data_IF_585071887902
#
_entry.id   IF_585071887902
#
_cell.length_a   1.000
_cell.length_b   1.000
_cell.length_c   1.000
_cell.angle_alpha   90.00
_cell.angle_beta   90.00
_cell.angle_gamma   90.00
#
_symmetry.space_group_name_H-M   'P 1'
#
loop_
_entity.id
_entity.type
_entity.pdbx_description
1 polymer ?
#
# COMPACT_ATOMS: atom_id res chain seq x y z
N UNK A 1 5.91 -17.77 2.74
CA UNK A 1 5.29 -17.87 4.11
C UNK A 1 6.12 -18.58 5.28
N UNK A 2 5.53 -17.97 6.42
CA UNK A 2 6.33 -18.23 7.68
C UNK A 2 5.46 -19.18 8.68
N UNK A 3 6.14 -20.04 9.25
CA UNK A 3 5.69 -21.13 10.32
C UNK A 3 7.07 -20.87 11.25
N UNK A 4 6.38 -20.95 12.43
CA UNK A 4 7.11 -20.85 13.64
C UNK A 4 6.50 -20.17 14.81
N UNK A 5 7.56 -20.01 15.55
CA UNK A 5 7.25 -18.17 16.11
C UNK A 5 7.11 -17.56 16.07
N UNK A 6 6.35 -16.86 16.22
CA UNK A 6 5.68 -15.62 15.53
C UNK A 6 5.72 -14.41 15.86
N UNK A 7 6.08 -14.79 17.35
CA UNK A 7 6.78 -13.11 18.25
C UNK A 7 8.20 -13.21 17.50
N UNK A 8 8.99 -13.97 16.85
CA UNK A 8 10.10 -13.78 16.17
C UNK A 8 9.61 -12.61 14.46
N UNK A 9 9.26 -13.21 13.90
CA UNK A 9 8.17 -12.48 12.67
C UNK A 9 7.53 -10.93 13.39
N UNK A 10 6.68 -11.28 14.50
CA UNK A 10 5.83 -9.70 14.97
C UNK A 10 7.09 -8.49 15.41
N UNK A 11 7.99 -8.99 15.75
CA UNK A 11 9.31 -7.89 16.36
C UNK A 11 9.96 -7.40 15.06
N UNK A 12 9.66 -7.81 13.76
CA UNK A 12 10.04 -7.21 12.90
C UNK A 12 9.48 -6.09 11.50
N UNK A 13 8.15 -6.79 12.19
CA UNK A 13 6.64 -5.85 11.76
C UNK A 13 6.26 -4.71 12.66
N UNK A 14 5.36 -4.03 12.21
CA UNK A 14 4.86 -2.78 12.59
C UNK A 14 3.40 -3.30 13.00
N UNK A 15 2.63 -4.45 12.80
CA UNK A 15 1.19 -4.92 13.04
C UNK A 15 1.79 -5.79 14.53
N UNK A 16 0.13 -6.31 14.75
CA UNK A 16 0.34 -6.82 16.09
C UNK A 16 -0.30 -8.24 15.19
N UNK A 17 0.76 -9.13 15.41
CA UNK A 17 -0.09 -10.45 14.86
C UNK A 17 -0.79 -11.42 15.54
N UNK A 18 -0.96 -10.83 17.09
CA UNK A 18 -2.20 -12.02 17.93
C UNK A 18 -2.90 -11.39 17.83
N UNK A 19 -3.52 -9.76 16.97
CA UNK A 19 -4.56 -9.91 16.98
C UNK A 19 -4.86 -9.61 15.07
N UNK A 20 -4.22 -10.74 14.56
CA UNK A 20 -4.22 -10.93 13.27
C UNK A 20 -5.64 -12.33 13.30
N UNK A 21 -6.37 -12.58 13.04
CA UNK A 21 -7.03 -13.74 12.93
C UNK A 21 -7.14 -14.82 11.70
N UNK A 22 -8.27 -15.67 11.81
CA UNK A 22 -7.76 -16.37 10.61
C UNK A 22 -8.96 -15.93 9.66
N UNK A 23 -8.81 -15.77 8.64
CA UNK A 23 -9.56 -15.16 7.52
C UNK A 23 -9.41 -13.95 7.43
N UNK A 24 -8.03 -13.10 8.08
CA UNK A 24 -7.91 -11.99 8.01
C UNK A 24 -6.37 -11.36 7.29
N UNK A 25 -6.28 -10.02 6.83
CA UNK A 25 -5.31 -9.56 6.10
C UNK A 25 -4.54 -8.27 6.86
N UNK A 26 -3.88 -7.88 7.09
CA UNK A 26 -3.10 -6.77 7.22
C UNK A 26 -2.32 -6.19 6.31
N UNK A 27 -2.12 -4.35 5.97
CA UNK A 27 -0.96 -3.75 6.11
C UNK A 27 0.02 -3.60 7.32
N UNK A 28 1.17 -3.84 6.94
CA UNK A 28 2.37 -3.47 7.98
C UNK A 28 3.60 -2.79 7.25
N UNK A 29 4.46 -3.07 8.06
CA UNK A 29 5.59 -2.17 7.22
C UNK A 29 6.55 -2.77 8.20
N UNK A 30 7.98 -3.06 7.57
CA UNK A 30 9.17 -2.96 7.64
C UNK A 30 10.04 -1.84 8.10
N UNK A 31 10.40 -1.70 9.13
CA UNK A 31 11.00 -0.10 10.24
C UNK A 31 12.91 -0.52 9.69
N UNK A 32 13.81 0.42 10.03
CA UNK A 32 14.99 0.28 10.26
C UNK A 32 15.16 0.56 11.42
N UNK A 33 16.25 1.26 12.18
CA UNK A 33 16.47 1.53 13.82
C UNK A 33 15.85 2.99 14.16
N UNK A 34 16.21 3.63 13.04
CA UNK A 34 16.27 4.81 12.37
C UNK A 34 15.06 5.38 12.35
N UNK A 35 13.82 4.52 12.26
CA UNK A 35 12.11 4.40 11.80
C UNK A 35 12.35 4.78 10.39
N UNK A 36 12.80 4.53 9.60
CA UNK A 36 12.87 4.57 8.04
C UNK A 36 12.28 3.70 7.60
N UNK A 37 11.25 3.64 7.22
CA UNK A 37 9.90 2.27 6.37
C UNK A 37 11.50 1.81 5.33
N UNK A 38 11.76 0.68 5.54
CA UNK A 38 12.58 -0.64 4.41
C UNK A 38 11.74 -0.82 3.56
N UNK A 39 10.20 -1.31 3.79
CA UNK A 39 9.65 -1.75 2.74
C UNK A 39 8.32 -1.45 3.06
N UNK A 40 6.77 -1.34 2.97
CA UNK A 40 5.31 -2.42 3.08
C UNK A 40 4.93 -3.21 2.42
N UNK A 41 3.93 -3.79 3.43
CA UNK A 41 3.83 -5.53 2.86
C UNK A 41 2.49 -5.94 3.44
N UNK A 42 2.09 -7.15 2.73
CA UNK A 42 0.53 -7.19 3.58
C UNK A 42 0.75 -8.99 4.38
N UNK A 43 0.15 -9.05 5.39
CA UNK A 43 0.16 -9.93 6.34
C UNK A 43 -0.92 -10.72 6.33
N UNK A 44 -1.24 -12.33 6.29
CA UNK A 44 -2.99 -13.04 6.70
C UNK A 44 -2.39 -14.09 6.80
N UNK A 45 -3.88 -14.56 6.74
CA UNK A 45 -3.67 -15.76 7.27
C UNK A 45 -4.93 -16.80 6.83
N UNK A 46 -5.04 -17.02 5.31
CA UNK A 46 -5.82 -17.40 4.58
C UNK A 46 -6.23 -18.52 5.01
N UNK A 47 -5.57 -19.80 5.45
CA UNK A 47 -5.57 -21.14 5.47
C UNK A 47 -5.95 -21.52 7.11
N UNK A 48 -5.20 -20.54 7.79
CA UNK A 48 -4.96 -20.82 9.47
C UNK A 48 -3.56 -21.70 9.39
N UNK A 49 -2.85 -21.80 8.67
CA UNK A 49 -1.42 -22.19 8.86
C UNK A 49 -0.42 -21.60 8.41
N UNK A 50 0.00 -20.41 9.41
CA UNK A 50 1.46 -19.80 9.24
C UNK A 50 0.87 -18.32 8.96
N UNK A 51 1.67 -17.58 8.42
CA UNK A 51 1.46 -15.82 8.07
C UNK A 51 2.04 -16.16 6.88
N UNK A 52 0.69 -15.71 5.73
CA UNK A 52 1.33 -15.78 4.27
C UNK A 52 1.73 -14.00 4.21
N UNK A 53 3.22 -13.88 3.68
CA UNK A 53 3.04 -12.45 3.47
C UNK A 53 3.25 -12.08 1.65
N UNK A 54 3.31 -11.05 1.13
CA UNK A 54 2.93 -10.27 0.09
C UNK A 54 4.15 -9.28 -0.18
N UNK A 55 4.98 -9.42 -0.59
CA UNK A 55 5.76 -7.89 -0.60
C UNK A 55 5.90 -7.33 -1.84
N UNK A 56 6.67 -6.26 -1.94
CA UNK A 56 7.08 -5.18 -3.11
C UNK A 56 8.12 -6.12 -4.05
N UNK A 57 7.50 -6.46 -5.46
CA UNK A 57 7.99 -7.39 -6.74
C UNK A 57 9.98 -6.77 -6.52
N UNK A 58 9.99 -5.70 -6.15
CA UNK A 58 11.03 -5.03 -6.47
C UNK A 58 11.73 -5.11 -5.14
N UNK A 59 11.27 -5.40 -3.85
CA UNK A 59 11.82 -5.87 -2.56
C UNK A 59 11.99 -7.02 -2.20
N UNK A 60 11.22 -7.60 -2.78
CA UNK A 60 11.53 -9.64 -2.66
C UNK A 60 12.67 -9.97 -2.32
N UNK A 61 13.61 -9.57 -3.03
CA UNK A 61 15.53 -10.32 -2.13
C UNK A 61 15.87 -9.90 -1.24
N UNK A 62 15.46 -8.53 -0.76
CA UNK A 62 16.02 -7.69 0.25
C UNK A 62 15.06 -8.03 1.40
N UNK A 63 13.86 -7.97 1.00
CA UNK A 63 12.82 -8.60 2.27
C UNK A 63 12.77 -9.62 2.32
N UNK A 64 13.16 -11.10 1.69
CA UNK A 64 13.50 -12.35 2.41
C UNK A 64 14.52 -12.68 2.95
N UNK A 65 15.94 -11.93 2.88
CA UNK A 65 16.89 -11.88 3.16
C UNK A 65 16.78 -11.36 4.87
N UNK A 66 16.04 -10.33 4.50
CA UNK A 66 15.52 -9.40 6.48
C UNK A 66 14.92 -10.32 6.94
N UNK A 67 13.80 -11.14 6.71
CA UNK A 67 12.80 -11.70 7.18
C UNK A 67 13.76 -13.15 7.77
N UNK A 68 14.38 -13.38 6.58
CA UNK A 68 15.30 -15.15 7.21
C UNK A 68 15.98 -14.47 8.15
N UNK A 69 17.03 -13.38 8.17
CA UNK A 69 17.82 -13.37 9.27
C UNK A 69 17.03 -12.81 10.26
N UNK A 70 15.85 -12.27 10.80
CA UNK A 70 15.54 -11.62 11.84
C UNK A 70 14.77 -12.88 12.76
N UNK A 71 14.11 -13.84 11.66
CA UNK A 71 13.52 -15.33 12.25
C UNK A 71 14.61 -16.36 12.26
N UNK A 72 15.60 -16.29 12.34
CA UNK A 72 16.78 -17.49 12.11
C UNK A 72 16.52 -18.57 13.69
N UNK A 73 16.55 -19.43 13.20
CA UNK A 73 16.53 -20.48 14.23
C UNK A 73 14.84 -20.22 15.08
N UNK A 74 13.92 -19.57 15.13
CA UNK A 74 12.99 -19.46 15.40
C UNK A 74 11.90 -19.54 14.60
N UNK A 75 11.79 -20.43 13.13
CA UNK A 75 10.33 -20.42 12.30
C UNK A 75 11.60 -21.11 11.04
N UNK A 76 10.07 -21.23 9.94
CA UNK A 76 10.53 -21.79 8.52
C UNK A 76 9.95 -20.60 7.67
N UNK A 77 11.06 -19.81 7.06
CA UNK A 77 10.23 -18.71 5.50
C UNK A 77 10.50 -19.77 4.83
N UNK A 78 9.59 -19.20 4.11
CA UNK A 78 9.28 -20.37 2.64
C UNK A 78 8.98 -19.49 1.51
N UNK A 79 9.38 -18.94 0.62
CA UNK A 79 9.44 -18.41 -0.72
C UNK A 79 8.48 -19.00 -1.90
N UNK A 80 7.37 -18.50 -1.81
CA UNK A 80 6.74 -19.01 -2.68
C UNK A 80 6.84 -19.07 -4.39
N UNK A 81 8.32 -19.60 -4.99
CA UNK A 81 8.37 -18.95 -6.07
C UNK A 81 7.30 -19.72 -7.28
N UNK A 82 6.35 -20.29 -6.98
CA UNK A 82 6.00 -21.13 -7.85
C UNK A 82 4.21 -20.94 -8.39
N UNK A 83 3.72 -19.20 -7.62
CA UNK A 83 2.78 -18.46 -7.64
C UNK A 83 3.06 -17.65 -8.47
N UNK A 84 1.86 -17.10 -8.79
CA UNK A 84 1.85 -15.69 -9.35
C UNK A 84 0.59 -14.76 -8.62
N UNK A 85 0.38 -13.67 -9.21
CA UNK A 85 -1.08 -13.21 -8.19
C UNK A 85 -1.31 -11.94 -9.21
N UNK A 86 -2.45 -12.03 -9.31
CA UNK A 86 -3.58 -11.56 -10.05
C UNK A 86 -4.14 -10.76 -9.59
N UNK A 87 -4.52 -9.44 -9.66
CA UNK A 87 -5.40 -8.26 -8.91
C UNK A 87 -6.82 -7.98 -10.23
N UNK A 88 -8.12 -8.68 -9.43
CA UNK A 88 -9.50 -8.42 -10.28
C UNK A 88 -9.91 -7.16 -9.56
N UNK A 89 -9.83 -5.50 -10.26
CA UNK A 89 -9.72 -4.61 -9.66
C UNK A 89 -11.17 -4.30 -10.31
N UNK A 90 -11.93 -2.94 -9.30
CA UNK A 90 -13.31 -2.30 -10.03
C UNK A 90 -14.23 -2.49 -9.82
N UNK A 91 -15.45 -1.65 -10.24
CA UNK A 91 -17.01 -1.36 -9.32
C UNK A 91 -17.96 -2.73 -9.69
N UNK A 92 -17.45 -3.22 -10.86
CA UNK A 92 -17.61 -4.79 -11.27
C UNK A 92 -17.10 -5.63 -10.84
N UNK A 93 -15.88 -5.87 -10.13
CA UNK A 93 -15.19 -7.05 -9.48
C UNK A 93 -16.17 -8.28 -8.74
N UNK A 94 -16.66 -7.58 -7.96
CA UNK A 94 -17.70 -8.24 -7.27
C UNK A 94 -18.98 -9.46 -8.35
N UNK A 95 -19.39 -8.75 -9.09
CA UNK A 95 -20.05 -9.26 -10.28
C UNK A 95 -19.30 -10.38 -10.77
N UNK A 96 -18.37 -10.24 -11.59
CA UNK A 96 -17.55 -11.02 -12.05
C UNK A 96 -17.05 -12.62 -11.07
N UNK A 97 -16.98 -11.73 -9.87
CA UNK A 97 -16.20 -12.83 -9.25
C UNK A 97 -17.43 -13.46 -8.10
N UNK A 98 -18.81 -13.10 -8.46
CA UNK A 98 -19.85 -13.95 -7.90
C UNK A 98 -20.03 -14.55 -9.01
N UNK A 99 -20.21 -14.77 -10.42
CA UNK A 99 -20.24 -15.53 -11.07
C UNK A 99 -18.98 -17.10 -11.53
N UNK A 100 -18.32 -16.52 -10.84
CA UNK A 100 -16.37 -17.52 -10.85
C UNK A 100 -15.99 -18.23 -9.92
N UNK A 101 -16.39 -17.94 -8.88
CA UNK A 101 -16.24 -18.10 -7.23
C UNK A 101 -17.18 -17.37 -5.98
N UNK A 102 -18.56 -18.02 -6.31
CA UNK A 102 -19.69 -16.65 -5.10
C UNK A 102 -19.16 -17.19 -3.73
N UNK A 103 -18.33 -17.70 -3.10
CA UNK A 103 -17.88 -17.92 -1.72
C UNK A 103 -16.81 -17.08 -1.41
N UNK A 104 -16.07 -16.25 -2.65
CA UNK A 104 -15.38 -15.38 -2.11
C UNK A 104 -15.72 -13.85 -2.35
N UNK A 105 -17.17 -14.02 -2.57
CA UNK A 105 -18.00 -12.86 -2.61
C UNK A 105 -18.07 -12.49 -1.02
N UNK A 106 -18.09 -13.75 -0.09
CA UNK A 106 -18.24 -13.37 1.24
C UNK A 106 -17.40 -12.68 2.09
N UNK A 107 -16.18 -12.58 1.82
CA UNK A 107 -14.97 -11.79 1.99
C UNK A 107 -15.35 -9.93 1.82
N UNK A 108 -15.00 -9.65 3.35
CA UNK A 108 -15.26 -7.94 3.36
C UNK A 108 -13.51 -7.49 3.23
N UNK A 109 -13.53 -6.04 2.84
CA UNK A 109 -11.89 -5.57 2.82
C UNK A 109 -11.27 -6.33 4.20
N UNK A 110 -10.25 -6.75 3.48
CA UNK A 110 -9.22 -7.01 4.64
C UNK A 110 -9.54 -8.66 4.72
N UNK A 111 -9.97 -8.95 4.27
CA UNK A 111 -10.56 -10.52 4.47
C UNK A 111 -10.00 -11.47 3.52
N UNK A 112 -9.27 -12.43 3.78
CA UNK A 112 -8.66 -13.45 2.91
C UNK A 112 -9.25 -14.87 3.19
N UNK A 113 -8.82 -16.15 2.46
CA UNK A 113 -9.33 -17.04 2.35
C UNK A 113 -8.99 -18.14 0.99
N UNK A 114 -9.05 -19.63 1.24
CA UNK A 114 -8.54 -20.38 0.27
C UNK A 114 -9.97 -20.87 -0.55
N UNK A 115 -9.56 -20.74 -1.33
CA UNK A 115 -10.83 -21.45 -2.45
C UNK A 115 -10.47 -22.20 -3.81
N UNK A 116 -11.52 -22.12 -4.56
CA UNK A 116 -11.75 -23.08 -6.16
C UNK A 116 -12.05 -22.64 -6.99
N UNK A 117 -11.24 -22.04 -7.59
CA UNK A 117 -11.58 -20.99 -8.72
C UNK A 117 -11.04 -21.77 -10.32
N UNK A 118 -12.32 -22.10 -11.04
CA UNK A 118 -11.90 -23.02 -11.85
C UNK A 118 -11.68 -24.46 -12.02
N UNK A 119 -12.01 -25.07 -10.53
CA UNK A 119 -10.97 -26.04 -10.28
C UNK A 119 -9.63 -25.84 -10.03
N UNK A 120 -9.28 -24.57 -9.42
CA UNK A 120 -7.83 -24.08 -9.09
C UNK A 120 -7.56 -24.34 -7.58
N UNK A 121 -6.94 -24.52 -6.90
CA UNK A 121 -6.95 -24.36 -5.42
C UNK A 121 -6.33 -22.49 -5.60
N UNK A 122 -6.81 -21.33 -5.17
CA UNK A 122 -6.05 -20.36 -5.11
C UNK A 122 -5.86 -19.85 -3.68
N UNK A 123 -5.36 -18.52 -3.44
CA UNK A 123 -5.18 -18.02 -2.08
C UNK A 123 -6.10 -16.55 -2.47
N UNK A 124 -6.80 -16.33 -2.09
CA UNK A 124 -7.63 -14.83 -2.43
C UNK A 124 -7.51 -13.98 -1.44
N UNK A 125 -7.68 -12.68 -1.35
CA UNK A 125 -7.74 -11.58 -0.46
C UNK A 125 -9.00 -10.62 -1.54
N UNK A 126 -9.98 -9.59 -0.50
CA UNK A 126 -10.73 -8.97 -0.94
C UNK A 126 -10.02 -7.70 -0.59
N UNK A 127 -8.63 -7.12 -1.29
CA UNK A 127 -8.04 -5.94 -1.07
C UNK A 127 -7.70 -5.77 -2.56
N UNK A 128 -6.75 -4.48 -2.94
CA UNK A 128 -6.14 -3.63 -3.83
C UNK A 128 -5.85 -2.92 -3.95
N UNK A 129 -5.27 -2.39 -4.70
CA UNK A 129 -3.87 -0.92 -4.90
C UNK A 129 -4.59 0.23 -5.75
N UNK A 130 -6.06 0.00 -6.07
CA UNK A 130 -6.69 1.29 -6.65
C UNK A 130 -7.63 2.15 -5.99
N UNK A 131 -8.15 2.32 -4.48
CA UNK A 131 -9.52 2.28 -3.83
C UNK A 131 -10.46 1.74 -4.04
N UNK A 132 -10.47 1.00 -5.28
CA UNK A 132 -11.75 0.18 -5.45
C UNK A 132 -11.79 -1.04 -4.60
N UNK A 133 -13.17 -1.57 -4.81
CA UNK A 133 -13.54 -2.86 -4.24
C UNK A 133 -12.44 -3.93 -5.39
N UNK A 134 -12.08 -4.93 -5.09
CA UNK A 134 -11.51 -6.35 -5.99
C UNK A 134 -10.88 -6.80 -5.27
N UNK A 135 -10.25 -7.89 -5.73
CA UNK A 135 -9.77 -9.35 -5.35
C UNK A 135 -7.83 -9.12 -5.32
N UNK A 136 -7.31 -9.67 -4.81
CA UNK A 136 -5.95 -10.05 -5.39
C UNK A 136 -6.29 -11.52 -5.26
N UNK A 137 -5.43 -11.99 -6.22
CA UNK A 137 -5.63 -13.98 -6.24
C UNK A 137 -4.06 -14.30 -6.31
N UNK A 138 -3.52 -14.74 -5.44
CA UNK A 138 -2.77 -16.12 -5.57
C UNK A 138 -2.90 -17.66 -6.07
N UNK A 139 -2.11 -17.53 -7.24
CA UNK A 139 -2.57 -19.18 -8.09
C UNK A 139 -1.35 -19.77 -8.52
N UNK A 140 -1.43 -20.76 -8.31
CA UNK A 140 0.26 -21.80 -8.72
C UNK A 140 0.42 -21.16 -10.62
N UNK A 141 1.63 -21.08 -10.30
CA UNK A 141 2.33 -20.53 -11.63
C UNK A 141 1.42 -21.34 -12.80
N UNK A 142 2.04 -22.67 -13.14
CA UNK A 142 0.87 -23.46 -13.94
C UNK A 142 -0.18 -22.97 -14.41
N UNK A 143 -1.13 -22.67 -13.84
CA UNK A 143 -2.50 -22.13 -13.81
C UNK A 143 -3.20 -20.77 -14.23
N UNK A 144 -1.43 -19.68 -14.07
CA UNK A 144 -1.79 -18.38 -14.36
C UNK A 144 -2.38 -17.51 -15.55
N UNK A 145 -1.64 -18.67 -16.29
CA UNK A 145 -2.40 -17.87 -17.84
C UNK A 145 -3.75 -18.43 -17.94
N UNK A 146 -4.12 -19.58 -17.88
CA UNK A 146 -5.63 -20.02 -17.76
C UNK A 146 -6.63 -19.23 -16.98
N UNK A 147 -6.50 -18.80 -14.94
CA UNK A 147 -7.11 -18.03 -15.22
C UNK A 147 -6.73 -16.97 -15.33
N UNK A 148 -6.31 -16.50 -15.81
CA UNK A 148 -5.93 -14.57 -16.80
C UNK A 148 -6.81 -14.49 -17.79
N UNK A 149 -6.88 -15.59 -18.56
CA UNK A 149 -7.78 -15.80 -19.83
C UNK A 149 -9.54 -15.89 -19.39
N UNK A 150 -9.72 -17.04 -18.55
CA UNK A 150 -10.71 -17.01 -17.66
C UNK A 150 -11.27 -15.56 -17.39
N UNK A 151 -10.78 -14.92 -16.54
CA UNK A 151 -11.22 -13.34 -15.72
C UNK A 151 -11.28 -12.45 -17.37
N UNK A 152 -10.53 -12.50 -18.59
CA UNK A 152 -10.34 -11.43 -19.21
C UNK A 152 -11.64 -12.09 -20.49
N UNK A 153 -12.03 -12.96 -20.05
CA UNK A 153 -13.71 -13.71 -21.33
C UNK A 153 -14.45 -13.16 -20.34
N UNK A 154 -14.83 -11.96 -19.49
CA UNK A 154 -15.76 -11.66 -18.72
C UNK A 154 -15.96 -10.09 -19.11
N UNK A 155 -16.94 -10.20 -19.98
CA UNK A 155 -17.27 -8.55 -21.12
C UNK A 155 -16.96 -7.71 -20.05
N UNK A 156 -17.17 -7.43 -18.83
CA UNK A 156 -16.07 -6.09 -17.83
C UNK A 156 -14.98 -6.13 -17.82
N UNK A 157 -13.93 -7.51 -18.38
CA UNK A 157 -13.03 -7.15 -17.32
C UNK A 157 -11.79 -6.80 -18.80
N UNK A 158 -10.99 -5.57 -18.31
CA UNK A 158 -9.99 -5.22 -19.64
C UNK A 158 -8.87 -5.57 -18.99
N UNK A 159 -7.76 -5.91 -19.68
CA UNK A 159 -6.16 -5.95 -18.51
C UNK A 159 -5.81 -4.33 -18.84
N UNK A 160 -5.35 -3.99 -18.18
CA UNK A 160 -4.73 -2.68 -17.63
C UNK A 160 -2.98 -2.74 -17.52
N UNK A 161 -2.63 -2.45 -17.84
CA UNK A 161 -1.39 -1.61 -17.43
C UNK A 161 -0.58 -0.82 -16.35
N UNK A 162 0.81 -0.85 -16.29
CA UNK A 162 1.18 -0.16 -14.61
C UNK A 162 0.57 1.43 -14.67
N UNK A 163 0.33 1.84 -15.41
CA UNK A 163 0.25 3.47 -16.23
C UNK A 163 -1.62 3.84 -15.14
N UNK A 164 -2.01 2.95 -15.32
CA UNK A 164 -3.63 2.77 -14.72
C UNK A 164 -3.09 2.56 -13.38
N UNK A 165 -2.95 1.59 -13.01
CA UNK A 165 -1.89 1.17 -11.43
C UNK A 165 -1.53 2.04 -11.28
N UNK A 166 -0.90 3.26 -11.39
CA UNK A 166 -0.37 4.52 -11.02
C UNK A 166 -1.23 5.52 -10.86
N UNK A 167 -2.21 5.59 -11.72
CA UNK A 167 -2.74 6.85 -11.57
C UNK A 167 -4.26 6.37 -10.37
N UNK A 168 -4.54 5.15 -10.38
CA UNK A 168 -5.90 4.63 -9.24
C UNK A 168 -5.49 4.86 -7.89
N UNK A 169 -3.39 4.15 -8.15
CA UNK A 169 -3.46 4.49 -6.28
C UNK A 169 -3.19 5.77 -6.11
N UNK A 170 -2.81 6.37 -7.06
CA UNK A 170 -2.43 7.95 -6.54
C UNK A 170 -3.78 9.20 -6.64
N UNK A 171 -4.68 8.02 -6.99
CA UNK A 171 -6.37 9.39 -6.76
C UNK A 171 -6.67 8.72 -5.24
N UNK A 172 -6.21 7.58 -4.73
CA UNK A 172 -6.46 6.79 -3.76
C UNK A 172 -5.67 7.17 -2.59
N UNK A 173 -4.65 8.16 -2.83
CA UNK A 173 -4.08 8.17 -1.94
C UNK A 173 -3.01 7.46 -1.42
N UNK A 174 -2.88 6.15 -1.93
CA UNK A 174 -1.90 5.32 -1.55
C UNK A 174 -0.73 5.34 -1.63
N UNK A 175 0.60 5.24 -0.80
CA UNK A 175 1.83 5.46 -0.96
C UNK A 175 2.68 4.59 -2.17
N UNK A 176 3.80 4.64 -2.92
CA UNK A 176 4.11 3.99 -4.06
C UNK A 176 5.72 3.65 -2.81
N UNK A 177 6.33 2.41 -2.65
CA UNK A 177 7.58 2.76 -2.11
C UNK A 177 9.03 2.86 -3.04
N UNK A 178 9.97 3.35 -2.66
CA UNK A 178 10.89 4.36 -3.52
C UNK A 178 10.24 5.11 -3.92
N UNK A 179 9.25 6.35 -3.87
CA UNK A 179 8.66 7.08 -4.46
C UNK A 179 8.16 8.39 -3.00
N UNK A 180 7.23 7.68 -2.60
CA UNK A 180 6.73 8.56 -1.17
C UNK A 180 7.22 7.75 -0.65
N UNK A 181 7.93 7.01 0.24
CA UNK A 181 8.37 6.29 0.91
C UNK A 181 9.69 5.76 0.92
N UNK A 182 10.63 5.37 1.52
CA UNK A 182 12.00 4.67 1.45
C UNK A 182 12.71 5.01 3.19
N UNK A 183 13.78 4.25 3.19
CA UNK A 183 14.52 4.29 4.35
C UNK A 183 15.20 5.34 5.23
N UNK A 184 14.59 6.69 4.27
CA UNK A 184 14.72 7.85 4.97
C UNK A 184 13.88 8.28 5.59
N UNK A 185 12.40 8.21 5.48
CA UNK A 185 11.01 8.67 5.85
C UNK A 185 10.80 8.02 7.05
N UNK A 186 9.96 8.56 7.64
CA UNK A 186 9.07 7.63 8.38
C UNK A 186 7.82 7.29 8.29
N UNK A 187 7.26 6.37 9.31
CA UNK A 187 5.61 6.08 9.38
C UNK A 187 4.68 7.49 9.46
N UNK A 188 5.37 8.48 10.08
CA UNK A 188 5.15 9.53 11.19
C UNK A 188 5.08 10.88 9.85
N UNK A 189 6.05 10.96 9.30
CA UNK A 189 5.98 11.88 8.35
C UNK A 189 4.89 11.34 6.97
N UNK A 190 5.30 10.06 6.23
CA UNK A 190 4.41 9.06 5.48
C UNK A 190 2.95 9.53 6.06
N UNK A 191 2.93 9.53 6.92
CA UNK A 191 1.50 10.11 7.21
C UNK A 191 0.27 8.36 7.56
N UNK A 192 1.23 7.36 7.66
CA UNK A 192 0.88 5.91 8.03
C UNK A 192 0.96 5.79 9.29
N UNK A 193 0.86 6.33 10.59
CA UNK A 193 0.74 5.87 11.79
C UNK A 193 -0.17 4.78 12.23
N UNK A 194 -1.12 4.76 11.16
CA UNK A 194 -2.17 3.34 10.76
C UNK A 194 -2.09 2.37 10.75
N UNK A 195 -0.99 2.09 10.15
CA UNK A 195 -0.32 1.12 9.76
C UNK A 195 0.44 0.23 10.76
N UNK A 196 0.64 0.78 11.83
CA UNK A 196 1.31 0.82 13.07
C UNK A 196 0.56 0.41 14.13
N UNK A 197 0.40 -0.76 14.92
CA UNK A 197 -1.01 -1.48 15.36
C UNK A 197 -0.32 -0.33 17.03
N UNK A 198 -1.70 0.01 17.68
CA UNK A 198 -1.92 1.12 18.68
C UNK A 198 -0.89 -0.17 19.95
N UNK A 199 -1.26 -1.27 20.03
CA UNK A 199 -0.62 -2.19 20.75
C UNK A 199 0.88 -2.13 20.73
N UNK A 200 1.34 -2.55 19.68
CA UNK A 200 2.88 -2.20 18.59
C UNK A 200 3.55 -0.77 19.63
N UNK A 201 2.53 0.14 19.49
CA UNK A 201 3.28 2.00 19.63
C UNK A 201 3.16 1.54 21.26
N UNK A 202 2.33 1.25 21.77
CA UNK A 202 2.33 1.51 23.15
C UNK A 202 3.65 0.16 24.07
N UNK A 203 3.36 -0.95 22.97
CA UNK A 203 4.60 -2.00 23.89
C UNK A 203 6.08 -1.30 23.33
N UNK A 204 6.27 -0.55 22.14
CA UNK A 204 7.44 0.27 21.89
C UNK A 204 8.59 -0.69 21.29
N UNK A 205 7.80 -2.12 21.25
CA UNK A 205 8.92 -3.53 20.64
C UNK A 205 9.14 -3.68 19.44
N UNK A 206 8.82 -2.77 18.83
CA UNK A 206 9.57 -2.50 16.86
C UNK A 206 10.58 -2.00 16.46
N UNK A 207 11.16 -2.04 15.14
CA UNK A 207 12.60 -1.30 14.98
C UNK A 207 12.40 0.17 14.49
N UNK A 208 12.75 0.91 15.00
CA UNK A 208 12.91 2.60 15.78
C UNK A 208 11.35 3.03 16.13
N UNK A 209 11.34 1.96 17.00
CA UNK A 209 9.73 2.81 17.90
C UNK A 209 10.27 3.92 18.58
N UNK A 210 11.27 4.26 19.47
CA UNK A 210 11.70 5.30 19.99
C UNK A 210 11.72 6.26 19.15
N UNK A 211 12.28 6.22 17.45
CA UNK A 211 12.32 7.72 17.06
C UNK A 211 10.67 7.86 16.29
N UNK A 212 9.82 6.77 16.50
CA UNK A 212 8.60 7.56 15.91
C UNK A 212 7.53 7.70 17.21
N UNK A 213 7.98 7.32 18.52
CA UNK A 213 7.60 7.81 19.79
C UNK A 213 7.42 9.56 20.17
N UNK A 214 8.91 9.51 19.59
CA UNK A 214 9.96 11.38 19.43
C UNK A 214 8.42 11.84 18.65
N UNK A 215 9.03 11.50 17.62
CA UNK A 215 8.26 11.89 16.33
C UNK A 215 6.54 12.14 16.31
N UNK A 216 6.08 11.41 16.99
CA UNK A 216 4.31 11.31 17.96
C UNK A 216 4.41 12.74 18.93
N UNK A 217 5.13 12.62 19.43
CA UNK A 217 4.90 14.16 20.65
C UNK A 217 5.39 15.15 20.51
N UNK A 218 6.56 14.88 19.46
CA UNK A 218 7.40 16.62 19.45
C UNK A 218 6.90 17.30 17.84
N UNK A 219 5.98 16.10 17.20
CA UNK A 219 5.90 16.17 15.55
C UNK A 219 7.23 16.17 14.51
N UNK A 220 6.85 16.31 13.58
CA UNK A 220 7.87 16.25 12.29
C UNK A 220 7.99 17.50 11.91
N UNK A 221 9.30 17.44 11.13
CA UNK A 221 9.35 18.73 10.73
C UNK A 221 8.85 18.78 8.94
N UNK A 222 8.67 17.69 8.62
CA UNK A 222 7.60 17.47 7.49
C UNK A 222 7.00 16.52 7.41
N UNK A 223 5.87 16.38 6.18
CA UNK A 223 4.82 15.66 6.02
C UNK A 223 4.52 15.75 4.86
N UNK A 224 3.94 14.54 4.20
CA UNK A 224 3.20 13.63 3.20
C UNK A 224 2.25 14.48 3.36
N UNK A 225 1.34 15.32 2.09
CA UNK A 225 0.51 15.60 2.05
C UNK A 225 -0.13 16.00 0.52
N UNK A 226 -1.63 15.38 0.20
CA UNK A 226 -2.00 15.96 -1.40
C UNK A 226 -2.06 17.06 -1.49
N UNK A 227 -1.94 17.36 -3.39
CA UNK A 227 -1.73 18.44 -3.80
C UNK A 227 -2.79 18.58 -4.71
N UNK A 228 -3.66 19.78 -5.30
CA UNK A 228 -4.39 19.71 -6.45
C UNK A 228 -3.66 20.81 -7.37
N UNK A 229 -3.66 20.74 -8.27
CA UNK A 229 -3.15 21.76 -9.89
C UNK A 229 -4.33 22.00 -10.40
N UNK A 230 -3.64 23.23 -11.60
CA UNK A 230 -4.77 22.93 -12.55
C UNK A 230 -3.34 23.27 -13.91
N UNK A 231 -3.75 22.58 -15.09
CA UNK A 231 -2.93 22.86 -15.66
C UNK A 231 -1.95 21.20 -16.25
N UNK A 232 -0.84 21.29 -16.40
CA UNK A 232 0.13 19.71 -16.49
C UNK A 232 0.00 19.46 -15.54
N UNK A 233 0.37 18.16 -15.21
CA UNK A 233 0.39 17.71 -13.99
C UNK A 233 1.81 17.99 -13.53
N UNK A 234 2.20 17.73 -12.21
CA UNK A 234 3.73 17.65 -11.61
C UNK A 234 3.99 16.42 -11.77
N UNK A 235 5.12 16.32 -11.53
CA UNK A 235 6.29 14.84 -11.42
C UNK A 235 6.91 14.74 -10.38
N UNK A 236 7.16 13.46 -9.97
CA UNK A 236 8.28 13.33 -8.93
C UNK A 236 9.49 14.38 -9.38
N UNK A 237 10.12 14.71 -8.21
CA UNK A 237 10.87 15.49 -8.13
C UNK A 237 10.52 17.11 -8.60
N UNK A 238 8.77 17.63 -8.73
CA UNK A 238 8.98 18.73 -8.73
C UNK A 238 9.20 19.42 -7.50
N UNK A 239 10.06 20.57 -7.18
CA UNK A 239 9.87 21.78 -6.26
C UNK A 239 8.45 22.14 -5.61
N UNK A 240 8.05 22.26 -4.54
CA UNK A 240 6.57 22.96 -3.65
C UNK A 240 7.60 23.99 -3.03
N UNK A 241 6.70 25.10 -3.24
CA UNK A 241 7.64 26.47 -3.40
C UNK A 241 6.24 27.68 -2.55
N UNK A 242 6.17 28.15 -1.63
CA UNK A 242 5.53 29.21 -1.42
C UNK A 242 4.98 30.08 -2.15
N UNK A 243 4.02 30.78 -2.03
CA UNK A 243 3.76 31.74 -3.31
C UNK A 243 5.03 33.21 -3.34
N UNK A 244 5.63 33.28 -2.45
CA UNK A 244 6.94 34.52 -2.81
C UNK A 244 8.08 33.70 -3.16
N UNK A 245 8.16 31.76 -3.62
CA UNK A 245 9.00 31.37 -4.36
C UNK A 245 9.78 30.68 -3.10
N UNK A 246 9.55 30.45 -1.77
CA UNK A 246 10.44 29.82 -0.90
C UNK A 246 10.66 28.79 -1.11
N UNK A 247 11.31 27.19 -1.50
CA UNK A 247 11.05 26.09 -1.94
C UNK A 247 11.25 25.77 -0.51
N UNK A 248 10.08 24.66 0.35
CA UNK A 248 9.74 24.18 1.11
C UNK A 248 9.24 22.80 0.88
N UNK A 249 9.57 22.42 -0.26
CA UNK A 249 9.28 20.59 0.09
C UNK A 249 9.27 20.12 -1.61
N UNK A 250 8.96 18.76 -1.61
CA UNK A 250 8.78 18.00 -3.34
C UNK A 250 7.78 17.10 -3.45
N UNK A 251 7.70 17.44 -4.90
CA UNK A 251 6.83 15.97 -5.19
C UNK A 251 7.20 14.65 -4.98
N UNK A 252 6.58 13.89 -4.60
CA UNK A 252 7.14 12.38 -4.50
C UNK A 252 6.05 11.34 -5.59
N UNK A 253 4.95 12.14 -5.90
CA UNK A 253 4.27 11.06 -7.19
C UNK A 253 3.05 11.99 -7.31
N UNK A 254 2.94 12.16 -9.15
CA UNK A 254 2.19 13.16 -9.55
C UNK A 254 1.92 12.82 -10.76
N UNK A 255 0.61 13.05 -11.34
CA UNK A 255 0.14 12.47 -12.53
C UNK A 255 -1.66 13.04 -12.59
N UNK A 256 -2.30 12.87 -13.48
CA UNK A 256 -3.74 12.71 -13.98
C UNK A 256 -4.67 11.73 -13.26
N UNK A 257 -5.67 12.38 -12.69
CA UNK A 257 -6.88 11.53 -12.05
C UNK A 257 -8.02 11.25 -13.16
N UNK A 258 -8.13 10.44 -13.64
CA UNK A 258 -9.19 10.17 -14.13
C UNK A 258 -10.55 10.22 -13.76
N UNK A 259 -10.50 9.84 -12.74
CA UNK A 259 -12.25 10.12 -12.00
C UNK A 259 -12.04 11.28 -11.23
N UNK A 260 -10.76 12.30 -10.66
CA UNK A 260 -10.97 13.27 -10.23
C UNK A 260 -11.09 13.91 -10.78
N UNK A 261 -10.58 13.85 -12.36
CA UNK A 261 -10.64 14.94 -13.53
C UNK A 261 -9.87 15.68 -13.55
N UNK A 262 -8.69 16.02 -12.96
CA UNK A 262 -7.71 16.48 -12.99
C UNK A 262 -6.06 16.34 -12.63
N UNK A 263 -5.11 17.27 -12.65
CA UNK A 263 -3.97 16.93 -11.87
C UNK A 263 -3.89 16.92 -10.54
N UNK A 264 -3.30 15.92 -9.72
CA UNK A 264 -3.25 15.52 -8.44
C UNK A 264 -1.45 15.26 -8.10
N UNK A 265 -1.48 15.67 -7.31
CA UNK A 265 0.05 14.90 -6.62
C UNK A 265 0.28 15.06 -5.14
N UNK A 266 1.22 13.94 -4.91
CA UNK A 266 1.30 13.86 -3.15
C UNK A 266 2.95 14.22 -3.29
N UNK A 267 3.33 14.88 -1.80
CA UNK A 267 4.92 15.33 -2.05
C UNK A 267 4.84 15.85 -0.27
N UNK A 268 6.07 16.06 -0.06
CA UNK A 268 6.15 16.44 1.53
C UNK A 268 6.63 18.16 1.21
N UNK A 269 5.99 18.64 2.54
CA UNK A 269 6.73 19.67 2.63
C UNK A 269 6.41 19.95 4.07
N UNK A 270 7.42 21.06 4.28
CA UNK A 270 7.52 21.81 5.78
C UNK A 270 6.16 21.77 6.68
N UNK A 271 6.28 21.42 7.63
CA UNK A 271 5.21 21.58 8.57
C UNK A 271 4.18 22.59 8.54
N UNK A 272 4.94 24.14 8.50
CA UNK A 272 3.49 24.89 8.54
C UNK A 272 3.29 25.24 7.69
N UNK A 273 2.96 24.26 6.57
CA UNK A 273 2.17 24.21 4.99
C UNK A 273 1.63 23.41 4.74
N UNK A 274 1.40 22.57 5.90
CA UNK A 274 0.56 21.06 5.42
C UNK A 274 -0.79 21.52 5.93
N UNK A 275 -1.56 22.24 6.00
CA UNK A 275 -2.94 22.86 6.47
C UNK A 275 -3.86 22.91 4.73
N UNK A 276 -5.06 22.05 5.05
CA UNK A 276 -5.84 21.85 4.36
C UNK A 276 -6.05 23.74 3.49
N UNK A 277 -6.26 23.90 2.42
CA UNK A 277 -6.38 25.04 1.64
C UNK A 277 -5.16 26.01 1.54
N UNK A 278 -4.03 25.32 1.83
CA UNK A 278 -3.13 26.08 2.21
C UNK A 278 -2.51 26.13 0.28
N UNK A 279 -2.14 27.48 -0.38
CA UNK A 279 -2.30 28.00 -1.54
C UNK A 279 -0.51 27.83 -1.39
N UNK A 280 -0.23 27.08 -2.45
CA UNK A 280 1.04 26.94 -2.46
C UNK A 280 1.51 26.92 -4.42
N UNK A 281 3.04 26.51 -4.66
CA UNK A 281 3.44 26.34 -6.39
C UNK A 281 4.06 25.42 -5.98
N UNK A 282 3.84 24.58 -7.56
CA UNK A 282 4.54 23.75 -7.65
C UNK A 282 5.38 24.13 -8.86
N UNK A 283 6.81 23.89 -8.93
CA UNK A 283 8.01 24.36 -10.18
C UNK A 283 7.31 23.04 -11.56
N UNK A 284 6.64 23.25 -12.39
CA UNK A 284 6.85 22.27 -13.75
C UNK A 284 7.52 22.83 -14.62
N UNK A 285 8.47 22.24 -15.51
CA UNK A 285 8.87 22.90 -16.41
C UNK A 285 9.75 24.21 -16.33
N UNK A 286 10.44 24.39 -14.86
CA UNK A 286 10.81 25.90 -14.45
C UNK A 286 9.97 27.18 -14.15
N UNK A 287 8.55 26.84 -14.26
CA UNK A 287 7.52 27.56 -14.12
C UNK A 287 6.54 26.88 -13.11
N UNK A 288 6.38 28.47 -11.91
CA UNK A 288 5.22 27.97 -11.03
C UNK A 288 4.15 27.64 -11.33
N UNK A 289 3.11 26.51 -10.94
CA UNK A 289 1.76 26.52 -11.36
C UNK A 289 1.10 26.52 -9.72
N UNK A 290 0.15 27.42 -9.61
CA UNK A 290 -0.83 27.03 -8.70
C UNK A 290 -1.28 25.62 -8.10
N UNK A 291 -1.27 25.99 -6.65
CA UNK A 291 -1.51 23.90 -6.26
C UNK A 291 -1.96 24.47 -5.10
N UNK A 292 -3.11 23.50 -4.46
CA UNK A 292 -3.77 23.79 -3.28
C UNK A 292 -3.73 22.39 -2.25
N UNK A 293 -2.97 22.27 -1.15
CA UNK A 293 -2.88 21.30 -0.75
C UNK A 293 -4.29 21.11 0.03
N UNK A 294 -4.77 19.44 -0.54
CA UNK A 294 -6.17 18.86 -0.03
C UNK A 294 -6.26 17.44 0.49
N UNK A 295 -6.98 17.00 1.06
CA UNK A 295 -6.86 15.89 2.01
C UNK A 295 -6.75 14.60 0.92
N UNK A 296 -6.07 13.77 1.52
CA UNK A 296 -6.14 12.28 0.72
C UNK A 296 -7.41 11.50 1.34
N UNK A 297 -7.90 10.62 0.86
CA UNK A 297 -7.77 10.16 -0.79
C UNK A 297 -8.09 12.03 -1.40
N UNK A 298 -7.91 11.51 -2.78
CA UNK A 298 -8.08 12.55 -3.88
C UNK A 298 -9.85 11.71 -4.60
N UNK A 299 -10.09 10.63 -4.27
CA UNK A 299 -11.15 10.12 -4.91
C UNK A 299 -11.43 9.24 -3.59
N UNK A 300 -13.15 9.82 -3.64
CA UNK A 300 -13.06 8.38 -2.10
C UNK A 300 -12.82 6.72 -2.32
N UNK A 301 -12.37 5.89 -1.12
CA UNK A 301 -12.69 4.59 -1.15
C UNK A 301 -13.54 4.01 -1.59
N UNK A 302 -13.82 3.30 -2.50
CA UNK A 302 -15.37 2.36 -2.66
C UNK A 302 -14.69 0.73 -2.38
N UNK A 303 -14.06 0.20 -0.73
CA UNK A 303 -13.96 -0.70 -0.60
C UNK A 303 -15.47 -1.35 0.47
N UNK A 304 -15.34 -2.35 -0.16
CA UNK A 304 -16.96 -2.95 -0.06
C UNK A 304 -16.25 -3.68 1.47
N UNK A 305 -17.42 -3.08 2.85
CA UNK A 305 -16.89 -3.53 3.96
C UNK A 305 -18.19 -4.12 4.65
N UNK A 306 -18.94 -4.72 3.71
CA UNK A 306 -20.39 -5.64 4.59
C UNK A 306 -21.44 -4.68 4.43
#
# INVERSE_FOLDING_TARGET
RYTGDEAALEALLTCDLALLGAGEQKYTLLLNDEGGIRDDLMVSRPDGDGIFLVVNAAMKDQDFAHLEAGTAGKGKLVRLEDRALLALQGPAAKDVMARLCPDACKLVFMQCGAFTLDGVQVLMSRSGYTGEDGFEISIPQADAVRIARLLLAQDEVEAIGLGARDSLRLEAGLCLYGHDMDTTRTPVEASLIWALAKTRRERGDFPGAAVIQQQIDAKTSQKRIGLTLSGAPAREGAEIATRDGKIIGVVTSGGFGPTFNGPVAMGYVERDFMAEGTELDLIVRGKPRPAMVTKLPFVPNNFFRG
#
